data_IF_754916574882
#
_entry.id   IF_754916574882
#
_cell.length_a   1.000
_cell.length_b   1.000
_cell.length_c   1.000
_cell.angle_alpha   90.00
_cell.angle_beta   90.00
_cell.angle_gamma   90.00
#
_symmetry.space_group_name_H-M   'P 1'
#
loop_
_entity.id
_entity.type
_entity.pdbx_description
1 polymer ?
#
# COMPACT_ATOMS: atom_id res chain seq x y z
N UNK A 1 45.31 28.59 -5.59
CA UNK A 1 44.51 27.44 -6.63
C UNK A 1 43.37 26.39 -5.87
N UNK A 2 42.16 27.37 -5.65
CA UNK A 2 40.93 26.77 -4.71
C UNK A 2 40.37 26.13 -6.44
N UNK A 3 40.17 24.79 -5.88
CA UNK A 3 39.21 24.00 -6.36
C UNK A 3 38.08 23.99 -5.73
N UNK A 4 36.58 25.21 -6.41
CA UNK A 4 35.15 24.97 -6.01
C UNK A 4 34.79 23.43 -6.05
N UNK A 5 34.11 23.03 -4.65
CA UNK A 5 32.84 21.60 -5.22
C UNK A 5 31.95 22.43 -5.65
N UNK A 6 31.05 21.58 -6.83
CA UNK A 6 29.74 21.77 -7.18
C UNK A 6 28.56 22.08 -6.53
N UNK A 7 27.74 22.46 -6.74
CA UNK A 7 26.05 22.48 -6.39
C UNK A 7 25.48 21.39 -7.11
N UNK A 8 25.70 20.10 -6.34
CA UNK A 8 25.18 19.09 -7.20
C UNK A 8 24.60 17.88 -6.63
N UNK A 9 24.60 17.82 -4.98
CA UNK A 9 24.54 16.98 -4.01
C UNK A 9 23.02 16.61 -2.99
N UNK A 10 22.74 18.19 -3.08
CA UNK A 10 21.85 18.47 -1.81
C UNK A 10 20.03 18.95 -1.76
N UNK A 11 19.72 17.72 -2.95
CA UNK A 11 18.57 17.54 -3.04
C UNK A 11 17.94 16.29 -2.62
N UNK A 12 18.30 15.02 -2.62
CA UNK A 12 17.57 14.36 -1.86
C UNK A 12 17.33 15.03 -0.38
N UNK A 13 16.37 15.30 0.19
CA UNK A 13 16.27 15.98 1.74
C UNK A 13 16.19 15.18 2.33
N UNK A 14 16.78 14.96 3.12
CA UNK A 14 17.12 13.77 4.82
C UNK A 14 15.53 13.71 5.19
N UNK A 15 14.82 12.54 3.99
CA UNK A 15 13.90 11.53 5.11
C UNK A 15 13.92 12.03 6.42
N UNK A 16 13.44 12.43 7.37
CA UNK A 16 13.44 12.48 9.02
C UNK A 16 12.87 10.62 9.38
N UNK A 17 13.69 9.80 9.32
CA UNK A 17 13.73 8.72 9.84
C UNK A 17 13.13 8.40 11.27
N UNK A 18 13.48 9.21 12.11
CA UNK A 18 12.53 9.16 13.42
C UNK A 18 11.47 9.46 13.13
N UNK A 19 10.92 11.06 12.10
CA UNK A 19 9.18 10.93 11.64
C UNK A 19 9.03 9.53 11.30
N UNK A 20 9.17 8.88 10.22
CA UNK A 20 9.04 8.08 9.34
C UNK A 20 8.61 6.87 10.57
N UNK A 21 9.16 6.48 11.52
CA UNK A 21 9.36 5.70 12.21
C UNK A 21 8.04 5.49 13.28
N UNK A 22 8.14 7.18 13.74
CA UNK A 22 6.57 7.15 14.55
C UNK A 22 5.25 7.04 13.83
N UNK A 23 5.61 7.48 12.57
CA UNK A 23 4.20 7.20 11.68
C UNK A 23 3.96 5.75 10.82
N UNK A 24 4.98 4.85 10.93
CA UNK A 24 4.63 3.47 11.09
C UNK A 24 4.10 2.70 12.64
N UNK A 25 4.33 3.32 13.22
CA UNK A 25 4.27 2.84 14.64
C UNK A 25 2.96 3.40 15.16
N UNK A 26 2.40 4.78 14.62
CA UNK A 26 1.08 5.23 14.55
C UNK A 26 -0.05 5.27 13.48
N UNK A 27 0.67 4.18 12.50
CA UNK A 27 -0.34 3.46 11.69
C UNK A 27 -0.85 2.23 12.45
N UNK A 28 0.27 0.94 12.84
CA UNK A 28 -0.02 -0.01 13.07
C UNK A 28 -1.09 0.26 14.60
N UNK A 29 -0.90 1.16 15.40
CA UNK A 29 -1.80 1.47 16.04
C UNK A 29 -3.52 1.85 16.23
N UNK A 30 -3.43 2.48 14.34
CA UNK A 30 -4.77 2.65 13.55
C UNK A 30 -5.62 0.89 13.46
N UNK A 31 -4.93 0.63 13.80
CA UNK A 31 -5.36 -0.67 13.22
C UNK A 31 -5.92 -1.90 14.49
N UNK A 32 -5.79 -0.99 15.79
CA UNK A 32 -5.93 -1.98 17.06
C UNK A 32 -7.44 -2.19 16.64
N UNK A 33 -7.81 -3.10 17.60
CA UNK A 33 -9.32 -3.95 17.83
C UNK A 33 -9.69 -4.51 16.32
N UNK A 34 -8.69 -4.41 15.01
CA UNK A 34 -9.29 -4.92 13.41
C UNK A 34 -9.06 -6.35 13.61
N UNK A 35 -10.21 -7.38 13.24
CA UNK A 35 -10.82 -8.77 13.88
C UNK A 35 -9.30 -9.55 12.84
N UNK A 36 -8.93 -10.71 13.73
CA UNK A 36 -8.26 -11.49 12.65
C UNK A 36 -8.87 -12.50 12.17
N UNK A 37 -8.31 -12.36 10.79
CA UNK A 37 -8.84 -13.57 9.54
C UNK A 37 -10.23 -13.86 9.30
N UNK A 38 -11.39 -13.51 8.74
CA UNK A 38 -12.64 -13.73 8.15
C UNK A 38 -12.77 -15.14 8.53
N UNK A 39 -12.13 -16.38 8.29
CA UNK A 39 -12.82 -17.44 8.78
C UNK A 39 -12.22 -17.90 9.79
N UNK A 40 -12.08 -16.97 10.73
CA UNK A 40 -12.11 -17.24 12.24
C UNK A 40 -13.13 -16.78 12.79
N UNK A 41 -14.05 -16.05 12.28
CA UNK A 41 -15.31 -15.75 12.82
C UNK A 41 -16.78 -16.53 12.48
N UNK A 42 -17.23 -16.86 12.79
CA UNK A 42 -18.67 -17.40 12.83
C UNK A 42 -19.66 -16.70 12.11
N UNK A 43 -20.48 -16.88 11.19
CA UNK A 43 -21.63 -15.81 10.91
C UNK A 43 -22.01 -15.05 11.58
N UNK A 44 -22.27 -15.30 12.85
CA UNK A 44 -23.24 -15.08 13.76
C UNK A 44 -22.14 -14.00 14.93
N UNK A 45 -21.06 -14.22 14.48
CA UNK A 45 -20.14 -13.03 15.15
C UNK A 45 -20.49 -11.82 15.08
N UNK A 46 -19.96 -10.98 15.77
CA UNK A 46 -20.35 -9.45 15.48
C UNK A 46 -19.02 -8.97 14.57
N UNK A 47 -17.59 -9.93 14.26
CA UNK A 47 -17.13 -8.88 13.81
C UNK A 47 -17.26 -9.90 12.16
N UNK A 48 -17.81 -10.68 12.20
CA UNK A 48 -17.78 -11.19 10.65
C UNK A 48 -18.11 -10.83 9.55
N UNK A 49 -18.50 -9.44 9.70
CA UNK A 49 -18.93 -8.73 8.73
C UNK A 49 -18.00 -7.49 8.43
N UNK A 50 -17.02 -7.64 9.19
CA UNK A 50 -15.70 -6.45 9.14
C UNK A 50 -15.09 -5.84 8.16
N UNK A 51 -15.35 -4.88 7.59
CA UNK A 51 -14.85 -4.62 6.60
C UNK A 51 -13.23 -4.73 6.16
N UNK A 52 -12.20 -4.98 7.07
CA UNK A 52 -11.06 -5.48 7.18
C UNK A 52 -10.76 -6.65 8.16
N UNK A 53 -9.72 -7.02 7.71
CA UNK A 53 -9.38 -8.44 9.05
C UNK A 53 -7.34 -8.24 9.01
N UNK A 54 -7.28 -8.53 9.88
CA UNK A 54 -5.47 -8.73 9.90
C UNK A 54 -5.04 -9.56 10.81
N UNK A 55 -4.00 -10.02 10.04
CA UNK A 55 -3.26 -11.32 10.87
C UNK A 55 -2.08 -10.07 10.57
N UNK A 56 -0.95 -11.30 11.41
CA UNK A 56 0.04 -11.13 11.97
C UNK A 56 1.30 -9.65 11.00
N UNK A 57 1.79 -10.88 9.74
CA UNK A 57 1.96 -9.98 8.61
C UNK A 57 1.13 -9.23 7.93
N UNK A 58 0.06 -9.39 7.74
CA UNK A 58 -1.35 -8.67 7.41
C UNK A 58 -1.09 -7.61 7.82
N UNK A 59 -1.01 -6.69 9.37
CA UNK A 59 -0.66 -5.79 9.88
C UNK A 59 0.19 -4.90 9.76
N UNK A 60 1.27 -5.66 9.43
CA UNK A 60 2.69 -4.97 8.96
C UNK A 60 2.58 -4.43 7.97
N UNK A 61 2.17 -5.45 6.55
CA UNK A 61 2.15 -5.10 5.34
C UNK A 61 1.38 -3.69 5.32
N UNK A 62 -0.25 -4.26 5.69
CA UNK A 62 -1.30 -2.80 5.55
C UNK A 62 -0.39 -1.37 5.89
N UNK A 63 0.11 -1.36 7.09
CA UNK A 63 0.80 -0.48 8.01
C UNK A 63 1.95 0.42 6.82
N UNK A 64 2.75 -0.68 6.50
CA UNK A 64 3.41 -0.25 5.21
C UNK A 64 3.06 0.66 3.79
N UNK A 65 1.64 0.16 3.52
CA UNK A 65 0.76 0.23 2.35
C UNK A 65 0.10 1.43 2.59
N UNK A 66 -0.16 1.93 4.00
CA UNK A 66 -0.47 3.32 3.78
C UNK A 66 0.98 4.03 4.27
N UNK A 67 1.95 3.67 4.61
CA UNK A 67 2.79 4.80 4.08
C UNK A 67 3.98 4.38 3.00
N UNK A 68 3.34 3.84 1.82
CA UNK A 68 4.13 3.55 0.32
C UNK A 68 4.57 4.64 -0.13
N UNK A 69 4.25 5.78 0.05
CA UNK A 69 4.87 7.15 -0.71
C UNK A 69 6.30 7.61 0.12
N UNK A 70 5.53 7.23 1.35
CA UNK A 70 6.99 7.65 2.33
C UNK A 70 8.18 6.62 2.41
N UNK A 71 7.45 5.61 2.30
CA UNK A 71 8.92 4.43 2.42
C UNK A 71 9.72 4.57 0.90
N UNK A 72 8.80 4.59 -0.14
CA UNK A 72 8.83 4.75 -1.81
C UNK A 72 9.31 3.43 -2.00
N UNK A 73 8.20 2.17 -1.49
CA UNK A 73 8.33 1.19 -1.75
C UNK A 73 6.90 0.53 -1.00
N UNK A 74 6.40 -0.44 -1.54
CA UNK A 74 5.11 -1.49 -0.95
C UNK A 74 6.10 -2.56 -0.60
N UNK A 75 5.11 -3.48 0.40
CA UNK A 75 5.44 -4.86 0.74
C UNK A 75 4.38 -5.87 -0.17
N UNK A 76 5.23 -6.69 -0.55
CA UNK A 76 4.40 -7.77 -2.29
C UNK A 76 3.67 -8.80 -1.06
N UNK A 77 2.51 -9.40 -1.33
CA UNK A 77 1.60 -10.30 -1.03
C UNK A 77 2.56 -11.59 -0.14
N UNK A 78 3.40 -11.76 -0.25
CA UNK A 78 4.13 -12.75 0.51
C UNK A 78 4.11 -12.45 2.34
N UNK A 79 4.23 -13.77 3.02
CA UNK A 79 4.34 -14.10 4.63
C UNK A 79 5.22 -12.83 5.37
N UNK A 80 5.56 -13.25 6.99
CA UNK A 80 6.63 -13.01 7.82
C UNK A 80 7.80 -13.50 7.08
N UNK A 81 7.67 -14.52 6.57
CA UNK A 81 9.23 -14.57 5.74
C UNK A 81 9.74 -14.28 4.95
N UNK A 82 8.83 -13.59 3.97
CA UNK A 82 9.41 -12.34 3.09
C UNK A 82 9.80 -11.07 3.74
N UNK A 83 9.10 -10.97 5.16
CA UNK A 83 9.01 -9.25 5.54
C UNK A 83 10.04 -9.79 6.43
N UNK A 84 10.86 -10.82 6.79
CA UNK A 84 11.38 -11.05 7.24
C UNK A 84 13.06 -11.18 6.62
N UNK A 85 13.07 -11.16 5.53
CA UNK A 85 14.41 -11.27 4.38
C UNK A 85 14.22 -10.06 3.86
N UNK A 86 13.27 -9.06 4.43
CA UNK A 86 13.63 -7.78 3.31
C UNK A 86 14.71 -6.96 4.67
N UNK A 87 14.58 -7.15 5.75
CA UNK A 87 15.24 -6.61 7.06
C UNK A 87 16.36 -7.73 7.63
N UNK A 88 17.75 -7.57 6.85
CA UNK A 88 18.54 -8.12 7.41
C UNK A 88 19.31 -7.43 8.65
N UNK A 89 18.75 -7.01 8.80
CA UNK A 89 19.89 -6.75 10.30
C UNK A 89 19.28 -6.97 11.44
N UNK A 90 20.25 -7.55 12.13
CA UNK A 90 19.23 -8.10 13.23
C UNK A 90 20.11 -7.31 14.74
N UNK A 91 19.37 -6.83 15.49
CA UNK A 91 19.76 -6.11 16.90
C UNK A 91 19.48 -6.72 17.81
N UNK A 92 20.01 -6.41 18.61
CA UNK A 92 19.84 -6.56 20.32
C UNK A 92 18.79 -6.37 20.92
N UNK A 93 18.12 -7.17 21.60
CA UNK A 93 17.21 -6.40 22.66
C UNK A 93 17.12 -5.42 23.38
N UNK A 94 18.56 -4.92 23.96
CA UNK A 94 18.30 -3.70 24.43
C UNK A 94 18.63 -2.48 23.42
N UNK A 95 19.00 -2.83 21.91
CA UNK A 95 19.11 -2.56 20.56
C UNK A 95 17.72 -1.51 20.23
N UNK A 96 16.71 -2.35 20.23
CA UNK A 96 15.24 -2.24 19.69
C UNK A 96 14.73 -0.79 19.65
N UNK A 97 14.56 -0.45 18.67
CA UNK A 97 13.69 0.65 18.61
C UNK A 97 12.19 0.43 18.49
N UNK A 98 11.01 1.79 19.11
CA UNK A 98 10.00 1.13 18.20
C UNK A 98 9.85 1.67 17.15
N UNK A 99 8.93 0.67 16.59
CA UNK A 99 8.42 0.18 14.91
C UNK A 99 9.46 -1.01 14.67
N UNK A 100 10.83 -0.98 15.25
CA UNK A 100 11.28 -2.57 14.54
C UNK A 100 10.52 -3.48 14.88
N UNK A 101 11.06 -5.04 14.12
CA UNK A 101 10.28 -6.17 14.21
C UNK A 101 10.75 -7.27 14.75
N UNK A 102 9.56 -7.97 15.29
CA UNK A 102 10.24 -8.68 16.56
C UNK A 102 9.59 -10.18 15.43
N UNK A 103 10.52 -11.10 15.07
CA UNK A 103 9.79 -12.30 14.44
C UNK A 103 10.05 -13.39 15.26
N UNK A 104 9.38 -14.69 15.10
CA UNK A 104 9.62 -15.57 16.05
C UNK A 104 9.82 -16.88 15.00
N UNK A 105 11.02 -17.70 15.15
CA UNK A 105 11.29 -19.02 14.49
C UNK A 105 10.51 -19.99 15.54
N UNK A 106 9.65 -20.72 14.92
CA UNK A 106 8.95 -22.16 15.59
C UNK A 106 8.96 -22.71 14.28
N UNK A 107 8.54 -24.03 15.37
CA UNK A 107 7.60 -25.27 14.01
C UNK A 107 6.19 -25.32 14.81
N UNK A 108 5.39 -25.71 13.86
CA UNK A 108 3.85 -26.06 14.04
C UNK A 108 3.89 -27.10 14.86
N UNK A 109 3.01 -27.03 15.96
CA UNK A 109 2.72 -28.45 16.53
C UNK A 109 2.05 -29.66 15.61
N UNK A 110 1.13 -28.73 14.68
CA UNK A 110 0.20 -29.87 13.35
C UNK A 110 1.14 -29.99 12.48
N UNK A 111 1.76 -31.41 12.72
CA UNK A 111 2.68 -32.26 11.50
C UNK A 111 2.29 -32.02 10.26
N UNK A 112 0.82 -31.54 9.40
CA UNK A 112 0.79 -31.49 8.53
C UNK A 112 1.11 -30.04 7.97
N UNK A 113 1.44 -29.75 8.72
CA UNK A 113 1.79 -27.95 8.81
C UNK A 113 2.97 -27.97 7.80
N UNK A 114 2.89 -27.64 6.51
CA UNK A 114 4.47 -26.85 5.74
C UNK A 114 4.82 -26.42 6.90
N UNK A 115 6.58 -26.55 6.71
CA UNK A 115 7.14 -25.42 7.56
C UNK A 115 7.37 -24.12 6.68
N UNK A 116 7.10 -22.91 7.02
CA UNK A 116 7.85 -21.60 6.79
C UNK A 116 9.32 -21.24 6.50
N UNK A 117 9.41 -21.09 5.45
CA UNK A 117 10.86 -20.49 5.14
C UNK A 117 11.47 -19.91 5.95
N UNK A 118 12.71 -20.59 6.54
CA UNK A 118 13.15 -20.00 7.92
C UNK A 118 12.93 -20.26 8.96
N UNK A 119 11.57 -21.22 8.98
CA UNK A 119 11.06 -21.67 10.23
C UNK A 119 10.74 -20.09 10.98
N UNK A 120 10.04 -19.41 10.39
CA UNK A 120 9.63 -17.31 10.91
C UNK A 120 7.90 -18.46 10.65
N UNK A 121 7.62 -18.01 11.95
CA UNK A 121 6.04 -18.41 12.08
C UNK A 121 5.31 -17.23 12.80
N UNK A 122 6.18 -16.11 12.88
CA UNK A 122 5.13 -14.71 13.30
C UNK A 122 5.85 -13.87 13.27
N UNK A 123 5.41 -12.67 13.24
CA UNK A 123 5.91 -11.38 13.65
C UNK A 123 5.26 -10.14 13.99
N UNK A 124 5.33 -9.19 15.05
CA UNK A 124 5.06 -8.00 15.74
C UNK A 124 5.68 -7.05 15.55
N UNK A 125 5.19 -5.58 16.08
CA UNK A 125 5.86 -4.17 15.83
C UNK A 125 6.59 -4.20 17.31
N UNK A 126 7.72 -3.93 17.58
CA UNK A 126 7.54 -3.83 18.97
C UNK A 126 7.79 -2.13 18.82
N UNK A 127 6.86 -1.99 20.06
CA UNK A 127 6.56 -0.08 20.90
C UNK A 127 7.18 -0.28 22.16
N UNK A 128 8.19 -1.26 22.96
CA UNK A 128 8.69 -1.02 24.27
C UNK A 128 7.39 -0.83 24.82
N UNK A 129 6.74 0.21 25.21
CA UNK A 129 5.74 0.45 26.49
C UNK A 129 5.67 0.79 27.33
N UNK A 130 4.57 0.61 28.89
CA UNK A 130 5.28 0.97 29.86
C UNK A 130 6.12 -0.31 30.52
N UNK A 131 6.20 -1.60 30.02
CA UNK A 131 7.12 -2.92 30.40
C UNK A 131 8.65 -2.19 30.12
N UNK A 132 8.91 -1.86 28.88
CA UNK A 132 9.69 -2.27 27.89
C UNK A 132 9.70 -3.27 26.77
N UNK A 133 9.14 -3.96 27.34
CA UNK A 133 8.56 -5.22 26.03
C UNK A 133 7.65 -5.27 25.48
N UNK A 134 7.02 -4.13 25.17
CA UNK A 134 5.35 -4.13 24.43
C UNK A 134 5.57 -4.28 22.88
N UNK A 135 4.63 -5.11 22.53
CA UNK A 135 4.14 -5.57 20.87
C UNK A 135 2.91 -4.85 20.35
N UNK A 136 3.04 -4.53 19.15
CA UNK A 136 1.75 -4.79 18.70
C UNK A 136 1.53 -5.64 17.68
N UNK A 137 0.05 -7.04 17.61
CA UNK A 137 0.26 -7.56 16.55
C UNK A 137 -0.89 -8.70 16.76
N UNK A 138 -1.08 -9.60 16.02
CA UNK A 138 -2.15 -10.09 16.38
C UNK A 138 -1.98 -11.85 16.54
N UNK A 139 -1.83 -12.06 18.22
CA UNK A 139 -1.36 -13.36 18.32
C UNK A 139 -2.34 -14.44 17.67
N UNK A 140 -3.79 -14.45 18.37
CA UNK A 140 -5.03 -15.11 18.63
C UNK A 140 -5.87 -15.48 17.26
N UNK A 141 -6.22 -16.35 16.81
CA UNK A 141 -7.08 -16.75 16.01
C UNK A 141 -8.46 -17.09 17.07
N UNK A 142 -8.72 -17.39 18.18
CA UNK A 142 -9.78 -16.99 18.75
C UNK A 142 -9.54 -17.02 19.58
N UNK A 143 -10.87 -15.90 20.20
CA UNK A 143 -10.66 -14.93 21.71
C UNK A 143 -10.97 -16.01 22.49
N UNK A 144 -9.95 -15.90 23.91
CA UNK A 144 -10.48 -16.60 25.23
C UNK A 144 -10.80 -15.39 25.88
N UNK A 145 -11.99 -14.69 26.39
CA UNK A 145 -12.05 -14.06 27.31
C UNK A 145 -11.45 -14.41 28.69
N UNK A 146 -12.09 -15.70 29.27
CA UNK A 146 -10.97 -16.15 30.54
C UNK A 146 -9.63 -16.59 30.33
N UNK A 147 -9.28 -16.44 29.39
CA UNK A 147 -7.48 -15.95 29.55
C UNK A 147 -7.14 -14.66 28.87
N UNK A 148 -8.14 -13.86 29.42
CA UNK A 148 -7.47 -12.44 28.45
C UNK A 148 -7.27 -12.28 27.25
N UNK A 149 -7.55 -13.20 26.14
CA UNK A 149 -7.14 -12.98 24.89
C UNK A 149 -8.35 -12.77 24.01
N UNK A 150 -7.82 -11.99 22.91
CA UNK A 150 -9.04 -11.14 22.38
C UNK A 150 -8.47 -11.48 20.65
N UNK A 151 -9.14 -12.31 19.64
CA UNK A 151 -8.82 -12.48 18.46
C UNK A 151 -8.41 -11.33 17.72
N UNK A 152 -7.75 -10.67 16.88
CA UNK A 152 -7.27 -9.61 16.33
C UNK A 152 -6.14 -8.55 16.30
N UNK A 153 -5.91 -7.13 16.00
CA UNK A 153 -4.60 -6.84 16.19
C UNK A 153 -5.07 -5.92 17.53
N UNK A 154 -4.03 -6.49 18.41
CA UNK A 154 -3.56 -5.68 20.40
C UNK A 154 -2.12 -5.24 20.46
N UNK A 155 -2.69 -4.26 21.29
CA UNK A 155 -0.94 -4.62 22.23
C UNK A 155 -0.69 -5.97 23.15
N UNK A 156 0.62 -6.16 23.12
CA UNK A 156 0.97 -6.75 24.11
C UNK A 156 1.72 -6.34 25.37
N UNK A 157 1.72 -6.91 26.30
CA UNK A 157 2.61 -6.23 27.14
C UNK A 157 4.10 -7.29 27.23
N UNK A 158 4.45 -7.77 26.92
CA UNK A 158 5.59 -8.51 26.22
C UNK A 158 5.64 -9.36 24.66
N UNK A 159 6.78 -8.93 23.96
CA UNK A 159 6.83 -10.07 22.70
C UNK A 159 7.37 -11.53 23.16
N UNK A 160 7.35 -11.55 24.62
CA UNK A 160 7.09 -13.20 25.06
C UNK A 160 5.92 -13.42 25.49
N UNK A 161 5.72 -14.82 24.79
CA UNK A 161 4.96 -15.38 24.93
C UNK A 161 4.54 -17.11 24.48
N UNK A 162 4.05 -17.35 25.03
CA UNK A 162 3.73 -19.44 24.78
C UNK A 162 2.45 -19.64 23.80
N UNK A 163 3.16 -20.31 23.00
CA UNK A 163 2.09 -20.23 21.17
C UNK A 163 1.35 -21.55 21.39
N UNK A 164 -0.19 -21.53 21.60
CA UNK A 164 -0.76 -23.04 21.50
C UNK A 164 -0.67 -23.91 19.83
N UNK A 165 -0.20 -22.79 19.10
CA UNK A 165 -0.09 -23.41 17.41
C UNK A 165 1.30 -23.76 17.03
N UNK A 166 2.21 -23.54 17.82
CA UNK A 166 3.96 -23.25 17.09
C UNK A 166 4.55 -23.71 18.49
N UNK A 167 5.67 -24.77 18.21
CA UNK A 167 6.55 -24.26 19.48
C UNK A 167 7.53 -22.98 19.32
N UNK A 168 8.11 -22.56 20.61
CA UNK A 168 8.53 -21.06 19.85
C UNK A 168 10.38 -21.51 20.00
N UNK A 169 11.79 -21.65 19.19
CA UNK A 169 12.35 -21.78 19.00
C UNK A 169 13.24 -20.42 19.51
N UNK A 170 13.38 -19.30 18.90
CA UNK A 170 14.02 -18.02 18.95
C UNK A 170 12.94 -16.32 18.70
N UNK A 171 12.96 -15.79 19.11
CA UNK A 171 12.79 -14.35 19.05
C UNK A 171 13.87 -13.40 18.12
N UNK A 172 13.29 -13.29 16.89
CA UNK A 172 14.68 -12.78 16.33
C UNK A 172 14.14 -10.85 16.34
N UNK A 173 14.92 -10.15 16.36
CA UNK A 173 14.79 -9.06 16.61
C UNK A 173 15.54 -8.02 15.28
N UNK A 174 14.54 -7.38 14.58
CA UNK A 174 15.30 -6.68 13.09
C UNK A 174 14.94 -5.49 13.10
N UNK A 175 15.63 -4.49 12.95
CA UNK A 175 16.07 -3.30 12.77
C UNK A 175 15.34 -2.54 11.62
N UNK A 176 14.16 -1.78 11.58
CA UNK A 176 13.29 -1.30 10.45
C UNK A 176 14.00 -0.05 9.74
N UNK A 177 15.70 -0.24 9.90
CA UNK A 177 16.37 1.16 9.26
C UNK A 177 16.20 0.91 7.89
N UNK A 178 16.34 -0.63 7.34
CA UNK A 178 16.26 -0.61 5.67
C UNK A 178 15.43 -0.04 5.10
N UNK A 179 14.09 -0.57 5.44
CA UNK A 179 12.91 0.41 5.50
C UNK A 179 12.48 2.00 5.28
N UNK A 180 12.91 2.20 6.31
CA UNK A 180 13.59 3.54 6.55
C UNK A 180 14.08 4.94 5.81
N UNK A 181 15.17 4.15 4.64
CA UNK A 181 16.09 3.81 3.74
C UNK A 181 15.46 3.61 2.29
N UNK A 182 14.00 3.36 2.25
CA UNK A 182 13.74 3.08 0.96
C UNK A 182 13.97 1.57 0.92
N UNK A 183 14.81 0.64 1.25
CA UNK A 183 15.43 -0.25 1.02
C UNK A 183 14.26 -1.49 1.24
N UNK A 184 13.82 -2.28 0.23
CA UNK A 184 12.93 -3.62 0.56
C UNK A 184 13.19 -4.52 -0.48
N UNK A 185 14.13 -5.30 -0.37
CA UNK A 185 15.01 -6.89 -0.96
C UNK A 185 14.82 -8.11 -0.47
N UNK A 186 14.97 -8.77 -1.11
CA UNK A 186 14.47 -10.00 -0.59
C UNK A 186 15.32 -11.22 -1.67
N UNK A 187 15.71 -12.43 -1.61
CA UNK A 187 16.57 -12.56 -2.51
C UNK A 187 15.85 -14.04 -3.18
N UNK A 188 15.07 -14.62 -2.09
CA UNK A 188 13.45 -15.61 -2.75
C UNK A 188 12.67 -15.53 -2.84
N UNK A 189 12.22 -13.47 -2.76
CA UNK A 189 11.27 -13.60 -3.18
C UNK A 189 11.35 -12.39 -4.74
N UNK A 190 11.04 -12.77 -6.11
CA UNK A 190 11.75 -12.39 -6.93
C UNK A 190 10.61 -10.84 -7.28
N UNK A 191 9.49 -10.64 -6.75
CA UNK A 191 8.68 -9.41 -6.42
C UNK A 191 8.81 -8.32 -5.01
N UNK A 192 10.19 -8.66 -4.44
CA UNK A 192 10.25 -8.35 -3.34
C UNK A 192 10.74 -7.21 -3.27
N UNK A 193 10.86 -5.96 -4.12
CA UNK A 193 10.74 -4.77 -4.33
C UNK A 193 10.23 -4.05 -5.51
N UNK A 194 9.01 -3.43 -5.43
CA UNK A 194 8.05 -3.02 -5.70
C UNK A 194 8.40 -1.01 -5.60
N UNK A 195 9.59 -1.07 -6.40
CA UNK A 195 9.28 0.58 -6.31
C UNK A 195 7.88 1.54 -6.86
N UNK A 196 8.12 2.51 -6.96
CA UNK A 196 7.07 3.72 -7.28
C UNK A 196 6.25 2.79 -8.08
N UNK A 197 6.96 2.21 -9.28
CA UNK A 197 6.40 1.52 -10.74
C UNK A 197 5.67 -0.15 -10.30
N UNK A 198 6.10 -0.04 -9.39
CA UNK A 198 5.66 -1.65 -9.32
C UNK A 198 4.89 -2.44 -8.26
N UNK A 199 4.09 -1.44 -7.35
CA UNK A 199 3.50 -1.62 -6.15
C UNK A 199 2.17 -2.10 -6.28
N UNK A 200 1.89 -2.83 -6.67
CA UNK A 200 0.58 -3.79 -6.79
C UNK A 200 0.86 -5.44 -6.25
N UNK A 201 0.30 -5.63 -5.26
CA UNK A 201 0.46 -7.23 -5.07
C UNK A 201 -0.71 -7.38 -3.91
N UNK A 202 -1.99 -7.99 -4.43
CA UNK A 202 -2.74 -8.58 -3.48
C UNK A 202 -2.62 -9.48 -2.01
N UNK A 203 -3.26 -8.53 -1.46
CA UNK A 203 -3.76 -8.90 0.00
C UNK A 203 -5.13 -9.80 -0.23
N UNK A 204 -5.10 -11.10 -0.21
CA UNK A 204 -6.47 -12.13 -0.72
C UNK A 204 -6.85 -12.33 0.85
N UNK A 205 -8.11 -12.47 0.25
CA UNK A 205 -8.99 -12.80 2.32
C UNK A 205 -8.42 -14.02 2.92
N UNK A 206 -7.23 -14.72 2.23
CA UNK A 206 -6.33 -16.25 2.90
C UNK A 206 -5.73 -15.87 3.58
N UNK A 207 -5.66 -16.41 4.98
CA UNK A 207 -4.72 -16.08 5.71
C UNK A 207 -3.67 -17.55 5.49
N UNK A 208 -2.16 -17.07 5.38
CA UNK A 208 -1.40 -18.13 4.93
C UNK A 208 -0.93 -19.18 5.79
N UNK A 209 -1.84 -18.93 7.09
CA UNK A 209 -1.55 -20.45 7.77
C UNK A 209 -2.20 -21.89 7.42
N UNK A 210 -2.64 -22.20 6.48
CA UNK A 210 -3.45 -22.81 6.29
C UNK A 210 -2.85 -24.08 4.98
N UNK A 211 -2.80 -24.98 5.69
CA UNK A 211 -2.23 -26.60 4.74
C UNK A 211 -3.16 -26.61 3.35
N UNK A 212 -2.57 -26.68 2.37
CA UNK A 212 -3.24 -27.47 1.19
C UNK A 212 -3.76 -28.36 1.68
N UNK A 213 -5.01 -28.41 1.76
CA UNK A 213 -6.25 -29.63 1.19
C UNK A 213 -6.90 -28.67 -0.13
N UNK A 214 -6.82 -28.86 -1.04
CA UNK A 214 -6.85 -27.87 -2.20
C UNK A 214 -5.39 -27.04 -2.14
N UNK A 215 -4.62 -28.11 -3.02
CA UNK A 215 -3.50 -27.25 -3.83
C UNK A 215 -4.55 -27.35 -5.01
N UNK A 216 -5.23 -26.73 -5.01
CA UNK A 216 -5.94 -26.25 -6.48
C UNK A 216 -4.38 -25.58 -6.90
N UNK A 217 -3.53 -26.38 -7.78
CA UNK A 217 -3.82 -26.44 -9.04
C UNK A 217 -5.21 -26.59 -9.71
N UNK A 218 -6.40 -25.56 -9.42
CA UNK A 218 -7.39 -25.25 -10.12
C UNK A 218 -5.96 -24.43 -11.21
N UNK A 219 -6.20 -25.36 -12.13
CA UNK A 219 -5.30 -25.01 -13.75
C UNK A 219 -4.71 -24.04 -13.50
N UNK A 220 -4.32 -23.95 -14.08
CA UNK A 220 -3.92 -22.51 -14.79
C UNK A 220 -5.03 -22.31 -16.38
N UNK A 221 -6.32 -22.39 -15.90
CA UNK A 221 -7.46 -21.69 -16.20
C UNK A 221 -7.24 -20.38 -16.31
N UNK A 222 -6.34 -19.33 -17.25
CA UNK A 222 -6.21 -18.11 -17.18
C UNK A 222 -7.31 -17.18 -17.36
N UNK A 223 -7.24 -17.13 -15.99
CA UNK A 223 -8.66 -15.74 -15.66
C UNK A 223 -8.61 -15.07 -17.20
N UNK A 224 -9.87 -15.06 -17.83
CA UNK A 224 -10.19 -14.85 -18.95
C UNK A 224 -10.99 -13.40 -18.96
N UNK A 225 -11.03 -12.51 -19.01
CA UNK A 225 -11.99 -11.13 -18.42
C UNK A 225 -13.22 -11.70 -19.44
N UNK A 226 -14.52 -11.60 -19.19
CA UNK A 226 -15.88 -11.47 -20.15
C UNK A 226 -16.99 -10.62 -19.12
N UNK A 227 -16.36 -9.41 -19.31
CA UNK A 227 -17.17 -7.89 -19.25
C UNK A 227 -18.51 -7.77 -20.10
N UNK A 228 -19.01 -8.74 -20.81
CA UNK A 228 -19.97 -8.75 -21.88
C UNK A 228 -20.62 -10.17 -21.42
N UNK A 229 -20.56 -11.00 -20.37
CA UNK A 229 -20.96 -12.35 -20.29
C UNK A 229 -21.96 -12.20 -19.45
N UNK A 230 -22.60 -13.13 -18.98
CA UNK A 230 -23.98 -13.10 -18.15
C UNK A 230 -23.82 -12.54 -16.78
N UNK A 231 -22.72 -12.81 -16.09
CA UNK A 231 -22.17 -12.45 -14.83
C UNK A 231 -20.62 -11.80 -14.55
N UNK A 232 -20.37 -10.65 -15.57
CA UNK A 232 -19.25 -9.87 -14.87
C UNK A 232 -19.05 -9.22 -13.72
N UNK A 233 -17.91 -9.68 -13.27
CA UNK A 233 -17.11 -9.61 -12.09
C UNK A 233 -16.45 -7.84 -11.98
N UNK A 234 -16.55 -7.08 -11.11
CA UNK A 234 -16.41 -5.95 -10.96
C UNK A 234 -16.04 -5.46 -9.35
N UNK A 235 -14.94 -4.73 -9.28
CA UNK A 235 -14.26 -3.89 -8.03
C UNK A 235 -14.89 -2.62 -8.40
N UNK A 236 -15.39 -1.76 -7.35
CA UNK A 236 -15.48 -0.38 -6.55
C UNK A 236 -14.27 0.10 -5.81
N UNK A 237 -13.74 0.81 -5.57
CA UNK A 237 -13.55 1.76 -4.77
C UNK A 237 -14.18 2.35 -3.82
N UNK A 238 -13.47 2.35 -2.62
CA UNK A 238 -14.36 2.79 -1.49
C UNK A 238 -14.49 4.55 -1.60
N UNK A 239 -14.10 5.03 -2.33
CA UNK A 239 -14.28 6.80 -2.62
C UNK A 239 -15.32 7.20 -2.74
N UNK A 240 -15.12 8.81 -3.61
CA UNK A 240 -16.23 9.64 -3.46
C UNK A 240 -17.65 9.15 -4.48
N UNK A 241 -18.82 8.55 -4.10
CA UNK A 241 -20.09 8.37 -5.05
C UNK A 241 -19.77 6.95 -5.18
N UNK A 242 -18.74 6.02 -4.40
CA UNK A 242 -18.90 4.52 -4.85
C UNK A 242 -20.36 3.54 -4.71
N UNK A 243 -21.29 4.33 -4.30
CA UNK A 243 -22.49 3.39 -3.54
C UNK A 243 -23.27 3.87 -4.98
N UNK A 244 -23.20 4.39 -5.96
CA UNK A 244 -24.22 5.15 -7.52
C UNK A 244 -23.41 4.11 -8.19
N UNK A 245 -22.35 3.61 -8.50
CA UNK A 245 -21.80 3.22 -9.17
C UNK A 245 -21.51 1.48 -9.14
N UNK A 246 -21.48 1.13 -7.59
CA UNK A 246 -22.09 -0.14 -7.35
C UNK A 246 -23.53 -0.46 -7.01
N UNK A 247 -24.65 0.27 -7.57
CA UNK A 247 -26.13 0.17 -7.57
C UNK A 247 -26.02 0.11 -9.27
N UNK A 248 -25.48 0.79 -9.80
CA UNK A 248 -25.86 0.86 -11.15
C UNK A 248 -25.10 -0.38 -12.17
N UNK A 249 -23.98 -0.92 -11.52
CA UNK A 249 -23.45 -2.08 -11.67
C UNK A 249 -24.59 -3.22 -11.81
N UNK A 250 -24.82 -3.29 -9.95
CA UNK A 250 -25.27 -4.39 -9.33
C UNK A 250 -26.80 -4.74 -10.36
N UNK A 251 -27.56 -3.62 -10.62
CA UNK A 251 -28.74 -3.79 -11.34
C UNK A 251 -28.45 -4.27 -12.78
N UNK A 252 -27.44 -3.93 -13.74
CA UNK A 252 -26.54 -4.20 -14.54
C UNK A 252 -26.82 -5.81 -14.93
N UNK A 253 -27.04 -6.75 -13.60
CA UNK A 253 -26.74 -8.28 -13.26
C UNK A 253 -24.61 -8.88 -13.14
N UNK A 254 -24.12 -6.91 -12.99
CA UNK A 254 -22.22 -7.12 -12.49
C UNK A 254 -22.36 -7.71 -10.96
N UNK A 255 -21.55 -8.07 -10.84
CA UNK A 255 -21.27 -8.99 -9.55
C UNK A 255 -20.00 -8.45 -8.87
N UNK A 256 -20.46 -8.05 -7.85
CA UNK A 256 -19.22 -7.02 -6.79
C UNK A 256 -18.60 -7.89 -5.90
N UNK A 257 -16.98 -7.44 -6.20
CA UNK A 257 -15.99 -7.54 -5.24
C UNK A 257 -16.04 -7.01 -4.18
N UNK A 258 -15.39 -7.75 -3.05
CA UNK A 258 -15.47 -7.06 -1.48
C UNK A 258 -13.99 -5.89 -1.74
N UNK A 259 -14.27 -5.48 -0.53
CA UNK A 259 -13.48 -3.96 -1.17
C UNK A 259 -11.83 -4.20 -0.76
N UNK A 260 -11.63 -5.60 -0.21
CA UNK A 260 -10.18 -6.45 0.65
C UNK A 260 -9.33 -6.38 -0.80
N UNK A 261 -10.58 -7.20 -2.20
CA UNK A 261 -10.35 -7.28 -2.93
C UNK A 261 -9.66 -6.23 -3.89
N UNK A 262 -9.63 -4.90 -3.52
CA UNK A 262 -8.86 -4.11 -4.44
C UNK A 262 -7.64 -4.19 -5.06
N UNK A 263 -6.71 -5.07 -4.87
CA UNK A 263 -5.30 -5.52 -5.02
C UNK A 263 -6.04 -6.39 -6.42
N UNK A 264 -6.55 -7.55 -6.32
CA UNK A 264 -7.24 -8.24 -7.54
C UNK A 264 -6.87 -8.03 -8.59
N UNK A 265 -6.31 -8.98 -9.36
CA UNK A 265 -6.61 -9.00 -11.31
C UNK A 265 -7.46 -9.93 -11.98
N UNK A 266 -7.86 -10.48 -10.90
CA UNK A 266 -9.32 -11.09 -11.10
C UNK A 266 -10.59 -10.44 -11.40
N UNK A 267 -11.07 -9.23 -12.23
CA UNK A 267 -11.65 -8.83 -12.36
C UNK A 267 -12.05 -8.05 -14.27
N UNK A 268 -13.97 -7.83 -14.24
CA UNK A 268 -13.88 -7.56 -15.49
C UNK A 268 -13.86 -6.42 -15.84
N UNK A 269 -14.31 -5.20 -14.39
CA UNK A 269 -14.21 -3.54 -14.76
C UNK A 269 -13.94 -3.60 -13.27
N UNK A 270 -12.52 -2.05 -13.26
CA UNK A 270 -12.35 -1.95 -12.46
C UNK A 270 -12.51 -0.55 -11.68
N UNK A 271 -13.24 0.33 -10.87
CA UNK A 271 -13.74 1.32 -11.02
C UNK A 271 -12.97 1.90 -9.52
N UNK A 272 -12.18 3.37 -9.61
CA UNK A 272 -11.60 3.52 -8.87
C UNK A 272 -11.26 4.93 -8.96
N UNK A 273 -11.58 6.43 -7.72
CA UNK A 273 -11.38 7.11 -7.75
C UNK A 273 -10.06 7.65 -8.29
N UNK A 274 -9.06 7.51 -7.95
CA UNK A 274 -7.64 7.45 -8.22
C UNK A 274 -7.46 6.87 -9.23
N UNK A 275 -6.41 7.25 -10.53
CA UNK A 275 -5.54 6.33 -11.21
C UNK A 275 -4.43 5.65 -9.90
N UNK A 276 -4.30 5.94 -9.27
CA UNK A 276 -2.88 5.34 -8.88
C UNK A 276 -3.05 4.10 -8.06
N UNK A 277 -4.77 3.79 -8.07
CA UNK A 277 -5.07 2.37 -7.52
C UNK A 277 -5.23 1.26 -8.71
N UNK A 278 -5.02 1.67 -9.85
CA UNK A 278 -4.85 0.54 -11.07
C UNK A 278 -3.66 0.61 -11.64
N UNK A 279 -3.37 -0.98 -11.54
CA UNK A 279 -2.32 -1.81 -11.77
C UNK A 279 -2.28 -1.77 -13.61
N UNK A 280 -1.67 -0.95 -14.28
CA UNK A 280 -1.25 -0.79 -15.50
C UNK A 280 -0.56 -1.93 -16.14
N UNK A 281 0.45 -2.51 -15.28
CA UNK A 281 1.19 -3.82 -15.80
C UNK A 281 0.50 -4.77 -15.93
N UNK A 282 -0.34 -5.11 -15.03
CA UNK A 282 -1.23 -6.65 -15.16
C UNK A 282 -2.13 -6.23 -15.53
N UNK A 283 -2.40 -5.30 -15.96
CA UNK A 283 -4.17 -5.04 -16.82
C UNK A 283 -4.10 -6.36 -18.11
N UNK A 284 -4.82 -7.40 -18.19
CA UNK A 284 -4.72 -8.16 -19.20
C UNK A 284 -6.21 -7.58 -20.38
N UNK A 285 -5.88 -7.90 -21.57
CA UNK A 285 -7.00 -7.82 -22.59
C UNK A 285 -7.77 -8.75 -22.02
N UNK A 286 -9.03 -7.73 -22.84
CA UNK A 286 -11.33 -7.79 -22.16
C UNK A 286 -10.93 -7.10 -20.82
N UNK A 287 -10.40 -7.08 -19.73
CA UNK A 287 -10.30 -6.01 -18.77
C UNK A 287 -10.33 -4.51 -18.85
N UNK A 288 -11.60 -4.10 -18.00
CA UNK A 288 -11.91 -2.07 -18.40
C UNK A 288 -11.79 -1.73 -17.00
N UNK A 289 -11.17 -0.81 -17.35
CA UNK A 289 -10.60 0.19 -16.41
C UNK A 289 -11.60 1.64 -16.35
N UNK A 290 -11.85 2.42 -15.34
CA UNK A 290 -12.26 3.65 -15.24
C UNK A 290 -11.18 4.91 -15.57
N UNK A 291 -10.27 4.53 -16.16
CA UNK A 291 -9.25 5.68 -16.25
C UNK A 291 -7.87 5.51 -17.05
N UNK A 292 -7.70 6.27 -18.08
CA UNK A 292 -6.81 6.17 -19.03
C UNK A 292 -4.91 6.03 -18.79
N UNK A 293 -4.06 5.29 -19.01
CA UNK A 293 -2.72 5.53 -18.61
C UNK A 293 -2.47 6.89 -19.19
N UNK A 294 -1.53 7.23 -17.92
CA UNK A 294 -0.99 8.91 -18.32
C UNK A 294 -1.65 10.00 -18.48
N UNK A 295 -3.06 9.74 -18.77
CA UNK A 295 -4.05 10.94 -18.64
C UNK A 295 -3.54 12.15 -17.75
N UNK A 296 -2.30 12.11 -16.92
CA UNK A 296 -2.08 13.41 -16.13
C UNK A 296 -1.47 14.11 -17.20
N UNK A 297 -1.45 13.71 -18.20
CA UNK A 297 -0.65 15.04 -19.71
C UNK A 297 -2.04 15.64 -19.92
N UNK A 298 -3.09 15.43 -19.81
CA UNK A 298 -4.00 16.69 -19.95
C UNK A 298 -5.22 16.70 -18.19
N UNK A 299 -4.92 16.21 -17.77
CA UNK A 299 -5.67 16.22 -16.21
C UNK A 299 -5.04 17.06 -15.26
N UNK A 300 -4.15 17.08 -15.17
CA UNK A 300 -2.55 18.17 -14.69
C UNK A 300 -2.21 19.47 -15.63
N UNK A 301 -2.53 20.61 -14.35
CA UNK A 301 -2.83 22.26 -14.89
C UNK A 301 -1.02 22.12 -15.39
N UNK A 302 -0.19 21.90 -14.91
CA UNK A 302 1.34 21.81 -15.64
C UNK A 302 1.53 21.38 -16.58
N UNK A 303 1.24 19.85 -16.71
CA UNK A 303 1.25 18.93 -17.27
C UNK A 303 0.41 19.13 -19.07
N UNK A 304 -0.39 19.48 -18.83
CA UNK A 304 -1.29 20.18 -19.82
C UNK A 304 -1.35 21.36 -20.43
N UNK A 305 -0.37 22.51 -19.96
CA UNK A 305 0.48 24.04 -20.30
C UNK A 305 1.42 23.47 -20.85
N UNK A 306 2.20 21.97 -20.46
CA UNK A 306 3.56 21.86 -21.56
C UNK A 306 3.03 21.21 -22.37
N UNK A 307 2.20 20.35 -22.61
CA UNK A 307 1.66 19.72 -24.10
C UNK A 307 1.13 20.78 -24.82
N UNK A 308 0.80 21.46 -24.37
CA UNK A 308 -0.05 22.78 -25.58
C UNK A 308 1.20 23.53 -25.74
N UNK A 309 2.63 23.53 -25.10
CA UNK A 309 3.51 24.25 -25.74
C UNK A 309 4.35 23.60 -26.67
N UNK A 310 4.39 22.26 -25.91
CA UNK A 310 4.99 21.51 -27.31
C UNK A 310 4.03 21.07 -28.71
N UNK A 311 2.98 21.30 -28.35
CA UNK A 311 1.52 20.97 -29.98
C UNK A 311 2.31 22.53 -30.83
N UNK A 312 2.19 23.27 -30.06
CA UNK A 312 2.37 25.23 -30.72
C UNK A 312 4.10 25.02 -30.96
N UNK A 313 4.49 25.01 -30.62
CA UNK A 313 6.35 24.22 -31.01
C UNK A 313 6.34 23.78 -31.89
N UNK A 314 5.42 22.27 -32.61
CA UNK A 314 5.17 21.33 -33.72
C UNK A 314 4.43 22.14 -34.43
N UNK A 315 3.44 22.55 -34.53
CA UNK A 315 2.48 22.97 -35.52
C UNK A 315 2.47 24.70 -36.15
N UNK A 316 2.98 25.34 -34.70
CA UNK A 316 3.09 26.88 -35.41
C UNK A 316 1.39 27.39 -34.66
N UNK A 317 0.61 26.77 -34.03
CA UNK A 317 -0.38 26.88 -34.01
C UNK A 317 -0.99 26.92 -32.84
N UNK A 318 -1.47 28.11 -32.20
CA UNK A 318 -1.63 28.24 -30.69
C UNK A 318 -3.54 27.83 -30.64
N UNK A 319 -3.58 27.10 -29.05
CA UNK A 319 -4.98 27.16 -29.01
C UNK A 319 -5.98 28.71 -28.63
N UNK A 320 -6.87 29.16 -29.81
CA UNK A 320 -7.57 30.16 -29.64
C UNK A 320 -8.27 30.48 -28.50
N UNK A 321 -8.51 29.17 -28.11
CA UNK A 321 -9.60 29.31 -26.49
C UNK A 321 -9.12 29.16 -25.42
N UNK A 322 -7.66 29.25 -25.51
CA UNK A 322 -6.77 28.62 -24.07
C UNK A 322 -6.42 30.57 -23.70
N UNK A 323 -6.28 30.49 -22.05
CA UNK A 323 -5.44 31.64 -21.68
C UNK A 323 -4.25 31.95 -21.88
N UNK A 324 -3.57 32.85 -22.19
CA UNK A 324 -2.23 32.99 -21.62
C UNK A 324 -1.77 32.47 -20.69
N UNK A 325 -0.72 31.50 -20.25
CA UNK A 325 -1.07 30.79 -19.10
C UNK A 325 0.73 30.25 -18.78
N UNK A 326 1.51 30.57 -17.37
CA UNK A 326 2.69 30.22 -17.22
C UNK A 326 2.61 29.48 -15.44
N UNK A 327 3.84 28.63 -16.02
CA UNK A 327 4.07 28.34 -14.52
C UNK A 327 5.19 28.85 -13.50
N UNK A 328 4.74 28.87 -12.68
CA UNK A 328 5.38 29.41 -11.18
C UNK A 328 6.71 28.76 -10.57
N UNK A 329 7.09 27.61 -11.39
CA UNK A 329 8.23 26.70 -11.21
C UNK A 329 9.50 27.19 -11.55
N UNK A 330 9.30 27.71 -13.06
CA UNK A 330 10.25 28.17 -14.39
C UNK A 330 10.52 29.56 -13.66
N UNK A 331 11.45 30.06 -13.36
CA UNK A 331 12.04 31.39 -13.85
C UNK A 331 11.80 32.33 -15.34
N UNK A 332 11.66 31.50 -16.02
CA UNK A 332 11.51 32.06 -17.58
C UNK A 332 9.93 32.52 -17.84
N UNK A 333 9.06 31.51 -17.10
CA UNK A 333 7.69 31.88 -17.08
C UNK A 333 7.11 32.65 -16.19
N UNK A 334 7.87 33.09 -15.69
CA UNK A 334 7.59 34.17 -14.23
C UNK A 334 8.58 35.71 -14.70
N UNK A 335 9.54 35.63 -15.56
CA UNK A 335 9.82 36.66 -16.21
C UNK A 335 8.57 37.29 -17.29
N UNK A 336 8.02 36.23 -18.09
CA UNK A 336 7.11 36.29 -19.15
C UNK A 336 5.79 36.69 -18.90
N UNK A 337 5.22 36.04 -17.64
CA UNK A 337 4.15 36.62 -16.99
C UNK A 337 4.07 38.11 -16.30
N UNK A 338 4.99 38.55 -16.18
CA UNK A 338 5.35 39.92 -15.85
C UNK A 338 5.53 40.83 -16.77
N UNK A 339 6.40 40.61 -17.88
CA UNK A 339 6.20 41.26 -19.10
C UNK A 339 4.85 41.31 -19.62
N UNK A 340 4.34 40.34 -19.82
CA UNK A 340 3.02 40.51 -20.20
C UNK A 340 1.98 41.43 -19.02
N UNK A 341 2.09 40.83 -17.86
CA UNK A 341 1.08 42.05 -17.02
C UNK A 341 1.77 43.52 -17.23
N UNK A 342 2.82 43.35 -17.15
CA UNK A 342 3.13 45.06 -17.56
C UNK A 342 2.68 45.73 -19.01
N UNK A 343 2.77 44.64 -20.18
CA UNK A 343 1.88 45.55 -20.90
C UNK A 343 0.65 45.94 -21.29
N UNK A 344 -0.10 45.14 -20.39
CA UNK A 344 -1.80 44.66 -20.69
C UNK A 344 -2.21 44.85 -18.99
N UNK A 345 -1.96 46.41 -18.41
CA UNK A 345 -2.17 46.42 -16.88
C UNK A 345 -3.66 46.30 -16.44
N UNK A 346 -4.88 46.26 -17.20
CA UNK A 346 -6.04 46.05 -17.15
C UNK A 346 -6.66 44.42 -17.00
N UNK A 347 -5.49 43.43 -17.53
CA UNK A 347 -5.78 42.08 -17.54
C UNK A 347 -6.11 41.50 -16.35
N UNK A 348 -6.72 40.82 -16.11
CA UNK A 348 -7.24 39.85 -14.66
C UNK A 348 -6.05 38.42 -14.87
N UNK A 349 -5.78 38.24 -13.44
CA UNK A 349 -4.45 37.14 -13.81
C UNK A 349 -5.19 36.15 -12.25
N UNK A 350 -5.14 34.97 -12.76
CA UNK A 350 -5.72 34.13 -11.72
C UNK A 350 -4.42 33.08 -11.57
N UNK A 351 -4.71 32.97 -10.13
CA UNK A 351 -3.14 31.99 -9.76
C UNK A 351 -3.94 30.61 -9.40
N UNK A 352 -3.59 29.52 -9.51
CA UNK A 352 -3.99 27.80 -9.12
C UNK A 352 -3.13 27.36 -9.08
N UNK A 353 -3.15 26.36 -7.80
CA UNK A 353 -2.56 24.97 -7.57
C UNK A 353 -2.40 23.92 -9.12
N UNK A 354 -1.18 23.69 -9.05
CA UNK A 354 -0.77 22.45 -10.10
C UNK A 354 -1.78 21.55 -9.94
N UNK A 355 -1.99 20.98 -8.93
CA UNK A 355 -3.04 19.96 -8.60
C UNK A 355 -3.79 20.23 -7.11
N UNK A 356 -5.13 20.03 -7.35
CA UNK A 356 -6.12 20.03 -6.52
C UNK A 356 -7.47 20.69 -6.83
N UNK A 357 -8.66 19.93 -6.43
CA UNK A 357 -10.00 19.82 -6.55
C UNK A 357 -11.21 20.71 -5.90
N UNK A 358 -12.38 21.25 -6.18
CA UNK A 358 -12.49 22.34 -5.26
C UNK A 358 -12.18 23.67 -5.42
N UNK A 359 -11.56 24.59 -6.10
CA UNK A 359 -10.94 25.64 -5.82
C UNK A 359 -9.75 25.89 -4.33
N UNK A 360 -9.70 25.57 -4.09
CA UNK A 360 -8.60 25.60 -3.07
C UNK A 360 -7.04 24.87 -3.63
#
# INVERSE_FOLDING_TARGET
AGAGQGPGQDRRSRRDEGQLRARFVGACRQYLGVPYSRRAHEPDDPDYGSPLFLDCCGLVRRAVQDLQEDFGFGLGKWNQAYQFETLPEEVGFEQLKPGDLVFVEGTYYDTAKKPQRHNIVHVEVFIGGETGEATIGSRWSKSSPSEGKVRGVQIHPSYRYVSKNYEIHRFIFRSLAPWLQGICRSTSYPDAATGLAAATLKCGGKSIFQDSEEDDEEEAGTYAPNPYGDAPVFYVGEGNNWKVVAETLERRGWRRLPFDAGFTTRFDLKWVEQRSKIDYKRHVEGQLVNHIPNNDVITCKTRFLDTMRAHEAATGCRFAYHPSSYTSERAGDKLRALAEAEAEPEAAWALKPARGNGGS
#
